data_IF_343040392662
#
_entry.id   IF_343040392662
#
_cell.length_a   1.000
_cell.length_b   1.000
_cell.length_c   1.000
_cell.angle_alpha   90.00
_cell.angle_beta   90.00
_cell.angle_gamma   90.00
#
_symmetry.space_group_name_H-M   'P 1'
#
loop_
_entity.id
_entity.type
_entity.pdbx_description
1 polymer ?
#
# COMPACT_ATOMS: atom_id res chain seq x y z
N UNK A 1 -23.13 17.48 -10.45
CA UNK A 1 -21.65 16.69 -10.08
C UNK A 1 -20.58 16.94 -10.48
N UNK A 2 -19.61 17.43 -9.69
CA UNK A 2 -18.18 17.56 -9.81
C UNK A 2 -17.12 16.98 -10.38
N UNK A 3 -16.85 17.12 -11.86
CA UNK A 3 -16.14 15.70 -12.30
C UNK A 3 -14.49 16.16 -12.14
N UNK A 4 -14.23 17.38 -11.79
CA UNK A 4 -12.69 17.26 -11.26
C UNK A 4 -13.09 16.65 -10.41
N UNK A 5 -13.75 16.45 -9.16
CA UNK A 5 -13.55 15.87 -8.01
C UNK A 5 -13.72 13.75 -7.89
N UNK A 6 -14.61 13.51 -9.05
CA UNK A 6 -14.52 12.19 -9.30
C UNK A 6 -13.34 11.98 -10.07
N UNK A 7 -12.56 12.75 -11.22
CA UNK A 7 -11.54 12.18 -11.59
C UNK A 7 -10.35 12.25 -10.72
N UNK A 8 -9.89 12.91 -9.65
CA UNK A 8 -8.88 12.73 -8.61
C UNK A 8 -9.27 11.70 -7.92
N UNK A 9 -10.52 11.51 -7.53
CA UNK A 9 -10.92 10.20 -6.78
C UNK A 9 -10.20 8.81 -7.07
N UNK A 10 -10.77 9.09 -8.39
CA UNK A 10 -10.39 7.64 -9.36
C UNK A 10 -8.97 7.67 -9.66
N UNK A 11 -7.97 8.80 -9.53
CA UNK A 11 -6.48 8.44 -9.98
C UNK A 11 -6.33 8.28 -8.32
N UNK A 12 -6.17 8.74 -7.10
CA UNK A 12 -6.41 7.98 -6.07
C UNK A 12 -6.56 6.87 -5.76
N UNK A 13 -7.55 6.18 -6.01
CA UNK A 13 -8.06 4.79 -6.64
C UNK A 13 -7.18 4.03 -7.15
N UNK A 14 -6.48 4.04 -8.53
CA UNK A 14 -5.67 3.97 -9.51
C UNK A 14 -3.90 3.91 -8.96
N UNK A 15 -4.02 5.00 -7.98
CA UNK A 15 -2.54 4.68 -7.23
C UNK A 15 -2.41 3.76 -6.19
N UNK A 16 -3.53 3.45 -5.49
CA UNK A 16 -3.62 2.39 -4.00
C UNK A 16 -3.65 1.77 -4.80
N UNK A 17 -4.34 0.73 -6.32
CA UNK A 17 -3.92 -0.23 -6.70
C UNK A 17 -2.12 -0.74 -7.17
N UNK A 18 -1.90 0.29 -7.42
CA UNK A 18 -0.26 0.05 -8.16
C UNK A 18 0.27 -0.03 -7.21
N UNK A 19 0.25 0.80 -5.94
CA UNK A 19 1.06 0.21 -4.45
C UNK A 19 0.71 -0.41 -4.33
N UNK A 20 -0.45 -1.38 -3.95
CA UNK A 20 -0.72 -2.83 -3.26
C UNK A 20 -0.02 -3.81 -4.44
N UNK A 21 0.23 -3.85 -5.19
CA UNK A 21 1.02 -4.82 -6.75
C UNK A 21 2.06 -4.51 -6.65
N UNK A 22 3.03 -3.37 -6.20
CA UNK A 22 4.27 -2.93 -6.24
C UNK A 22 4.49 -4.23 -4.31
N UNK A 23 4.05 -3.46 -3.00
CA UNK A 23 3.96 -3.85 -2.16
C UNK A 23 3.75 -5.84 -2.33
N UNK A 24 2.89 -6.52 -3.03
CA UNK A 24 3.05 -7.89 -2.81
C UNK A 24 4.19 -8.21 -3.59
N UNK A 25 5.14 -7.50 -4.77
CA UNK A 25 6.11 -7.96 -5.45
C UNK A 25 7.18 -7.78 -4.49
N UNK A 26 7.04 -6.82 -3.86
CA UNK A 26 8.10 -6.40 -2.51
C UNK A 26 8.39 -7.80 -1.35
N UNK A 27 7.14 -8.00 -1.09
CA UNK A 27 6.77 -9.74 -0.16
C UNK A 27 7.56 -10.87 -0.83
N UNK A 28 6.89 -10.97 -2.03
CA UNK A 28 7.47 -12.34 -2.87
C UNK A 28 8.87 -12.22 -2.56
N UNK A 29 9.98 -10.47 -3.51
CA UNK A 29 11.11 -10.81 -3.45
C UNK A 29 11.85 -11.00 -2.18
N UNK A 30 11.25 -10.44 -1.15
CA UNK A 30 11.78 -10.38 0.52
C UNK A 30 11.62 -12.19 0.72
N UNK A 31 10.22 -12.98 0.63
CA UNK A 31 10.18 -14.53 0.95
C UNK A 31 11.27 -15.33 -0.04
N UNK A 32 11.37 -14.66 -1.04
CA UNK A 32 12.67 -15.56 -2.25
C UNK A 32 14.34 -15.55 -1.73
N UNK A 33 14.21 -14.26 -1.47
CA UNK A 33 15.38 -13.96 -0.24
C UNK A 33 15.66 -14.98 0.99
N UNK A 34 14.89 -14.64 1.57
CA UNK A 34 15.03 -15.65 3.00
C UNK A 34 14.45 -17.21 2.49
N UNK A 35 13.84 -17.63 1.68
CA UNK A 35 13.93 -19.29 1.18
C UNK A 35 15.94 -19.68 1.03
N UNK A 36 16.14 -18.91 -0.03
CA UNK A 36 17.59 -18.27 -0.41
C UNK A 36 19.06 -18.69 0.74
N UNK A 37 18.52 -17.49 1.26
CA UNK A 37 19.14 -17.46 2.72
C UNK A 37 18.87 -18.66 3.97
N UNK A 38 18.11 -19.39 4.04
CA UNK A 38 18.01 -20.55 4.05
C UNK A 38 18.26 -21.94 3.70
N UNK A 39 18.78 -22.13 2.76
CA UNK A 39 19.04 -23.16 2.11
C UNK A 39 20.40 -22.67 2.32
N UNK A 40 21.17 -22.17 2.08
CA UNK A 40 22.52 -21.56 2.51
C UNK A 40 23.33 -21.79 4.29
N UNK A 41 22.14 -21.46 4.95
CA UNK A 41 22.06 -21.91 6.51
C UNK A 41 22.35 -23.30 6.63
N UNK A 42 21.66 -23.84 5.67
CA UNK A 42 21.48 -25.40 5.73
C UNK A 42 23.02 -26.09 5.16
N UNK A 43 23.27 -25.43 3.95
CA UNK A 43 25.04 -25.91 3.60
C UNK A 43 25.69 -24.84 4.36
N UNK A 44 26.06 -24.16 5.27
CA UNK A 44 27.39 -24.02 6.19
C UNK A 44 26.78 -24.75 7.24
N UNK A 45 25.86 -25.40 7.94
CA UNK A 45 25.39 -26.21 9.05
C UNK A 45 26.41 -27.72 8.99
N UNK A 46 26.05 -28.01 7.84
CA UNK A 46 26.96 -29.56 7.32
C UNK A 46 28.50 -28.98 6.66
N UNK A 47 28.82 -28.03 6.55
CA UNK A 47 30.15 -27.66 6.11
C UNK A 47 31.03 -27.14 7.36
N UNK A 48 30.02 -26.93 8.28
CA UNK A 48 30.93 -26.66 9.69
C UNK A 48 31.33 -27.55 10.87
N UNK A 49 30.64 -29.36 10.35
CA UNK A 49 30.43 -30.33 11.12
C UNK A 49 32.15 -30.72 10.92
N UNK A 50 32.69 -31.22 12.15
CA UNK A 50 34.35 -30.95 12.24
C UNK A 50 34.67 -32.72 12.14
N UNK A 51 35.59 -32.67 10.86
CA UNK A 51 35.61 -34.34 10.75
C UNK A 51 37.08 -35.14 11.43
N UNK A 52 36.36 -36.15 11.90
CA UNK A 52 37.07 -37.05 12.72
C UNK A 52 38.51 -37.15 12.59
N UNK A 53 39.48 -36.87 11.82
CA UNK A 53 40.20 -36.79 10.90
C UNK A 53 41.03 -35.46 9.96
N UNK A 54 41.40 -34.29 10.48
CA UNK A 54 42.08 -33.32 9.53
C UNK A 54 42.97 -33.66 9.00
N UNK A 55 42.63 -33.55 7.75
CA UNK A 55 43.83 -32.88 6.41
C UNK A 55 43.96 -31.55 6.02
N UNK A 56 44.62 -30.79 6.38
CA UNK A 56 44.79 -29.39 6.23
C UNK A 56 44.11 -28.58 4.83
N UNK A 57 45.11 -29.29 4.14
CA UNK A 57 44.52 -29.05 2.60
C UNK A 57 42.92 -28.98 2.35
N UNK A 58 42.31 -29.59 3.00
CA UNK A 58 40.90 -30.17 2.68
C UNK A 58 39.98 -29.09 3.40
N UNK A 59 40.61 -28.87 4.75
CA UNK A 59 40.46 -27.77 6.02
C UNK A 59 40.42 -26.94 5.57
N UNK A 60 41.51 -25.97 4.58
CA UNK A 60 41.18 -24.86 4.23
C UNK A 60 40.41 -24.90 3.03
N UNK A 61 40.14 -25.71 2.28
CA UNK A 61 39.15 -25.46 1.13
C UNK A 61 37.81 -25.71 1.58
N UNK A 62 37.48 -26.44 3.18
CA UNK A 62 36.41 -26.23 3.62
C UNK A 62 35.69 -24.79 4.47
N UNK A 63 36.84 -24.31 5.15
CA UNK A 63 36.67 -22.71 5.66
C UNK A 63 36.62 -21.68 4.22
N UNK A 64 37.85 -22.15 3.79
CA UNK A 64 37.19 -21.03 2.07
C UNK A 64 35.62 -21.13 1.48
N UNK A 65 35.29 -22.45 1.41
CA UNK A 65 33.96 -22.48 1.39
C UNK A 65 32.73 -21.85 1.84
N UNK A 66 33.62 -21.93 3.87
CA UNK A 66 32.11 -21.42 4.63
C UNK A 66 32.46 -20.30 4.50
N UNK A 67 33.27 -19.78 4.01
CA UNK A 67 33.76 -17.75 4.09
C UNK A 67 33.04 -17.22 3.32
N UNK A 68 32.99 -18.13 2.06
CA UNK A 68 32.07 -17.56 0.86
C UNK A 68 30.82 -17.60 1.06
N UNK A 69 30.13 -19.11 2.07
CA UNK A 69 28.77 -19.25 1.71
C UNK A 69 28.39 -18.25 2.99
N UNK A 70 28.75 -17.84 3.70
CA UNK A 70 28.34 -16.40 4.78
C UNK A 70 28.62 -15.30 4.55
N UNK A 71 29.42 -15.37 3.42
CA UNK A 71 29.16 -14.08 2.72
C UNK A 71 28.30 -13.65 1.95
N UNK A 72 27.70 -14.36 1.68
CA UNK A 72 26.88 -14.91 0.42
C UNK A 72 25.65 -14.51 1.06
N UNK A 73 25.32 -15.07 2.39
CA UNK A 73 24.03 -15.09 3.31
C UNK A 73 24.11 -13.50 4.08
N UNK A 74 25.06 -12.98 4.15
CA UNK A 74 25.07 -11.45 4.36
C UNK A 74 24.60 -10.75 3.87
N UNK A 75 24.53 -10.95 2.24
CA UNK A 75 24.64 -10.64 1.27
C UNK A 75 23.19 -10.17 1.43
N UNK A 76 22.45 -11.39 1.25
CA UNK A 76 21.02 -11.73 1.03
C UNK A 76 20.16 -11.49 2.30
N UNK A 77 20.65 -10.95 3.41
CA UNK A 77 20.21 -10.54 4.67
C UNK A 77 19.95 -8.96 4.63
N UNK A 78 21.15 -8.59 4.08
CA UNK A 78 20.94 -6.91 3.61
C UNK A 78 20.43 -6.31 2.42
N UNK A 79 20.14 -7.18 1.36
CA UNK A 79 19.45 -6.89 0.50
C UNK A 79 17.90 -7.11 1.06
N UNK A 80 17.30 -8.42 1.51
CA UNK A 80 16.09 -8.56 2.21
C UNK A 80 15.45 -7.44 3.43
N UNK A 81 16.93 -6.89 3.95
CA UNK A 81 16.56 -5.28 5.01
C UNK A 81 16.56 -4.23 3.79
N UNK A 82 16.89 -4.39 2.93
CA UNK A 82 16.44 -2.81 2.23
C UNK A 82 15.02 -3.38 1.48
N UNK A 83 14.77 -4.24 0.79
CA UNK A 83 13.18 -4.66 0.21
C UNK A 83 12.18 -4.65 1.72
N UNK A 84 12.57 -4.74 3.16
CA UNK A 84 11.79 -4.55 4.39
C UNK A 84 11.31 -2.90 4.02
N UNK A 85 12.70 -2.07 4.13
CA UNK A 85 12.75 -0.69 4.47
C UNK A 85 11.78 0.03 3.26
N UNK A 86 11.68 -0.60 1.98
CA UNK A 86 11.46 -0.21 1.11
C UNK A 86 9.53 -0.24 1.08
N UNK A 87 9.81 -1.89 1.56
CA UNK A 87 7.53 -1.97 2.15
C UNK A 87 7.52 -1.40 3.05
N UNK A 88 8.30 -0.66 3.91
CA UNK A 88 7.72 0.44 5.19
C UNK A 88 7.37 1.55 4.67
N UNK A 89 8.51 1.85 3.68
CA UNK A 89 7.89 3.20 2.61
C UNK A 89 6.65 3.12 2.35
N UNK A 90 6.11 2.22 1.45
CA UNK A 90 5.17 1.62 0.58
C UNK A 90 3.85 2.10 1.71
N UNK A 91 3.86 1.29 2.72
CA UNK A 91 2.60 1.12 3.45
C UNK A 91 2.46 2.01 4.13
N UNK A 92 3.86 3.53 4.67
CA UNK A 92 3.11 4.50 4.76
C UNK A 92 2.49 5.65 3.61
N UNK A 93 2.77 5.36 2.41
CA UNK A 93 2.30 6.45 1.36
C UNK A 93 0.92 5.83 1.13
N UNK A 94 0.83 4.21 1.43
CA UNK A 94 -0.75 3.38 1.06
C UNK A 94 -1.79 4.32 2.22
N UNK A 95 -1.11 4.55 3.42
CA UNK A 95 -2.06 4.71 4.86
C UNK A 95 -1.90 6.66 4.22
N UNK A 96 -1.27 7.13 4.01
CA UNK A 96 -1.27 8.84 3.40
C UNK A 96 -2.67 8.56 2.15
N UNK A 97 -2.40 7.68 1.08
CA UNK A 97 -3.46 7.75 0.11
C UNK A 97 -4.63 7.72 0.07
N UNK A 98 -4.74 6.22 1.15
CA UNK A 98 -6.07 6.03 1.92
C UNK A 98 -7.07 7.14 2.93
N UNK A 99 -5.97 7.95 3.71
CA UNK A 99 -6.78 8.76 4.56
C UNK A 99 -7.06 9.60 3.67
N UNK A 100 -5.96 10.74 2.27
CA UNK A 100 -6.72 11.61 1.64
C UNK A 100 -7.73 10.64 0.59
N UNK A 101 -8.23 9.70 0.25
CA UNK A 101 -9.20 9.25 -0.31
C UNK A 101 -10.51 9.80 0.65
N UNK A 102 -10.20 9.25 1.89
CA UNK A 102 -11.23 9.26 3.11
C UNK A 102 -11.60 10.71 3.61
N UNK A 103 -10.71 11.73 2.98
CA UNK A 103 -10.97 12.78 3.37
C UNK A 103 -12.06 13.69 2.21
N UNK A 104 -11.65 13.53 1.01
CA UNK A 104 -12.26 13.60 0.11
C UNK A 104 -13.87 12.96 -0.24
N UNK A 105 -13.98 11.33 0.04
CA UNK A 105 -15.47 11.07 0.60
C UNK A 105 -16.37 11.83 1.23
N UNK A 106 -15.49 11.87 2.05
CA UNK A 106 -16.22 12.91 3.63
C UNK A 106 -16.66 14.41 2.76
N UNK A 107 -15.53 15.27 2.48
CA UNK A 107 -16.24 16.66 1.41
C UNK A 107 -17.26 15.98 0.13
N UNK A 108 -17.45 14.88 -0.37
CA UNK A 108 -18.38 14.50 -1.57
C UNK A 108 -19.32 14.85 -0.87
N UNK A 109 -19.69 14.09 0.43
CA UNK A 109 -21.02 13.60 1.38
C UNK A 109 -21.08 14.90 2.20
N UNK A 110 -20.62 15.78 2.59
CA UNK A 110 -20.84 17.01 2.48
C UNK A 110 -21.19 17.97 1.92
N UNK A 111 -21.20 18.04 0.61
CA UNK A 111 -21.24 18.69 -0.86
C UNK A 111 -23.10 18.18 -0.91
N UNK A 112 -22.72 17.01 -1.08
CA UNK A 112 -24.07 16.39 -1.43
C UNK A 112 -25.17 16.86 -0.36
N UNK A 113 -25.05 16.69 0.59
CA UNK A 113 -26.38 17.28 1.76
C UNK A 113 -26.16 18.49 1.46
N UNK A 114 -25.03 19.51 1.31
CA UNK A 114 -25.41 20.97 0.74
C UNK A 114 -26.33 21.25 0.01
N UNK A 115 -25.96 20.20 -1.18
CA UNK A 115 -27.18 20.41 -2.29
C UNK A 115 -28.15 20.12 -2.10
N UNK A 116 -28.21 18.95 -1.08
CA UNK A 116 -30.04 18.67 -1.06
C UNK A 116 -30.89 19.39 -0.38
N UNK A 117 -30.23 20.25 0.89
CA UNK A 117 -30.88 21.46 1.20
C UNK A 117 -30.94 22.21 0.56
N UNK A 118 -30.57 23.04 -0.28
CA UNK A 118 -30.19 24.16 -1.37
C UNK A 118 -31.89 23.65 -1.95
N UNK A 119 -31.56 22.25 -2.84
CA UNK A 119 -32.93 21.98 -3.84
C UNK A 119 -34.24 21.94 -2.93
N UNK A 120 -34.53 21.24 -1.49
CA UNK A 120 -35.50 21.86 -0.63
C UNK A 120 -35.78 22.94 -0.12
N UNK A 121 -34.48 23.90 -0.13
CA UNK A 121 -35.20 25.05 0.32
C UNK A 121 -35.75 25.98 -1.03
N UNK A 122 -35.73 25.83 -1.93
CA UNK A 122 -35.61 26.38 -3.55
C UNK A 122 -37.02 25.47 -3.51
N UNK A 123 -37.31 24.72 -3.38
CA UNK A 123 -38.64 23.60 -3.85
C UNK A 123 -39.55 24.42 -2.81
N UNK A 124 -39.57 24.95 -1.60
CA UNK A 124 -40.19 25.05 -0.29
C UNK A 124 -40.86 26.62 -0.86
N UNK A 125 -39.87 27.31 -1.28
CA UNK A 125 -39.63 28.69 -1.91
C UNK A 125 -40.86 28.73 -3.14
N UNK A 126 -40.53 28.02 -4.09
CA UNK A 126 -41.49 27.74 -5.25
C UNK A 126 -42.90 27.34 -4.32
N UNK A 127 -43.37 26.56 -4.04
CA UNK A 127 -44.35 26.05 -3.41
C UNK A 127 -44.73 27.48 -2.72
N UNK A 128 -44.67 27.91 -1.98
CA UNK A 128 -45.18 29.54 -1.15
C UNK A 128 -45.24 30.20 -2.46
N UNK A 129 -44.67 30.54 -3.29
CA UNK A 129 -44.83 31.68 -4.55
C UNK A 129 -45.87 31.13 -5.18
N UNK A 130 -45.92 29.67 -5.29
CA UNK A 130 -47.40 29.32 -6.39
C UNK A 130 -48.81 28.95 -5.14
N UNK A 131 -48.38 29.02 -3.95
CA UNK A 131 -49.04 29.35 -3.33
C UNK A 131 -50.29 30.86 -2.74
N UNK A 132 -49.21 31.81 -3.12
CA UNK A 132 -49.55 33.02 -3.24
C UNK A 132 -50.18 33.69 -4.58
N UNK A 133 -49.93 33.01 -5.61
CA UNK A 133 -50.11 32.94 -7.17
C UNK A 133 -51.40 32.54 -7.08
N UNK A 134 -52.02 31.83 -6.35
CA UNK A 134 -53.18 30.90 -6.55
C UNK A 134 -54.13 31.56 -5.67
N UNK A 135 -53.74 32.19 -4.67
CA UNK A 135 -55.17 33.26 -3.55
C UNK A 135 -54.84 34.48 -4.19
N UNK A 136 -54.10 35.55 -4.69
CA UNK A 136 -54.09 35.86 -5.53
C UNK A 136 -55.74 35.93 -6.59
N UNK A 137 -55.20 35.08 -7.59
CA UNK A 137 -56.36 34.76 -8.76
C UNK A 137 -57.66 34.48 -7.87
N UNK A 138 -58.20 34.36 -6.59
CA UNK A 138 -59.21 34.02 -6.00
C UNK A 138 -60.11 35.10 -5.63
N UNK A 139 -59.64 36.51 -5.54
CA UNK A 139 -59.56 37.81 -5.03
C UNK A 139 -60.09 38.69 -5.98
N UNK A 140 -59.72 38.10 -7.44
CA UNK A 140 -59.65 38.95 -8.70
C UNK A 140 -60.87 38.48 -9.58
#
# INVERSE_FOLDING_TARGET
MNLALSSLMNKLKKQIEALNNEQLTVREKIKTLEMEAVGIKAELAKALEIPAHIIPEQEISRLNFVIARQQQYDDLQMRAMDYEKLLAIFQERHLRLKTELKTLEKYRERNALKEKKAAESIAEKEMDTWALLKSSKKYS
#
